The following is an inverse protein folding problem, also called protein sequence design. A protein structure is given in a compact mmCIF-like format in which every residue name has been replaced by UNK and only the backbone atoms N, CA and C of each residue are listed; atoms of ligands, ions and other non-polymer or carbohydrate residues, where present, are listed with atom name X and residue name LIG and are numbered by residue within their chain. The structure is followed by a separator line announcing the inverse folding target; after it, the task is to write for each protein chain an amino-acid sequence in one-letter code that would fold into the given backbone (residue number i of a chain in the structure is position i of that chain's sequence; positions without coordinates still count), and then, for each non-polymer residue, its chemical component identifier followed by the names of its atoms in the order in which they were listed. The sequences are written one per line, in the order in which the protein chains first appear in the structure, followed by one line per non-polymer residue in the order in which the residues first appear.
data_IF_159429191064
#
_entry.id   IF_159429191064
#
_cell.length_a   1.000
_cell.length_b   1.000
_cell.length_c   1.000
_cell.angle_alpha   90.00
_cell.angle_beta   90.00
_cell.angle_gamma   90.00
#
_symmetry.space_group_name_H-M   'P 1'
#
loop_
_entity.id
_entity.type
_entity.pdbx_description
1 polymer ?
#
# COMPACT_ATOMS: atom_id res chain seq x y z
N UNK A 1 61.66 -19.35 -5.44
CA UNK A 1 60.83 -18.63 -6.21
C UNK A 1 59.65 -19.28 -6.69
N UNK A 2 59.27 -20.13 -7.17
CA UNK A 2 58.21 -21.06 -7.38
C UNK A 2 57.23 -21.37 -6.07
N UNK A 3 57.89 -21.35 -4.94
CA UNK A 3 56.43 -21.58 -3.31
C UNK A 3 55.86 -20.18 -3.82
N UNK A 4 56.35 -19.17 -3.71
CA UNK A 4 55.51 -18.14 -2.97
C UNK A 4 54.63 -17.82 -3.99
N UNK A 5 54.92 -17.76 -5.08
CA UNK A 5 53.65 -17.49 -6.39
C UNK A 5 52.51 -18.21 -6.12
N UNK A 6 53.04 -19.46 -5.63
CA UNK A 6 51.60 -21.24 -5.49
C UNK A 6 50.75 -20.50 -4.12
N UNK A 7 51.92 -19.60 -3.24
CA UNK A 7 51.04 -19.76 -1.98
C UNK A 7 50.01 -18.48 -1.97
N UNK A 8 50.51 -17.25 -3.13
CA UNK A 8 49.53 -16.18 -3.11
C UNK A 8 48.64 -16.73 -4.04
N UNK A 9 48.55 -17.27 -4.86
CA UNK A 9 47.10 -18.03 -5.80
C UNK A 9 46.34 -18.59 -4.92
N UNK A 10 46.94 -19.27 -4.29
CA UNK A 10 46.09 -20.48 -3.40
C UNK A 10 45.25 -19.22 -2.04
N UNK A 11 46.00 -17.82 -1.96
CA UNK A 11 45.34 -17.37 -1.12
C UNK A 11 44.12 -16.35 -1.52
N UNK A 12 44.83 -15.68 -2.88
CA UNK A 12 43.79 -15.22 -3.95
C UNK A 12 42.46 -16.01 -4.15
N UNK A 13 42.40 -17.18 -4.29
CA UNK A 13 41.45 -18.65 -4.19
C UNK A 13 40.81 -18.59 -3.28
N UNK A 14 41.79 -18.44 -1.83
CA UNK A 14 40.71 -18.59 -0.81
C UNK A 14 39.39 -17.05 -0.94
N UNK A 15 40.36 -16.36 -0.75
CA UNK A 15 39.69 -14.56 -0.25
C UNK A 15 38.45 -14.87 -1.57
N UNK A 16 38.26 -15.16 -2.48
CA UNK A 16 37.36 -15.02 -3.99
C UNK A 16 36.58 -15.74 -3.28
N UNK A 17 36.63 -16.85 -3.31
CA UNK A 17 35.54 -18.04 -2.28
C UNK A 17 34.76 -17.48 -1.23
N UNK A 18 35.68 -16.72 -0.51
CA UNK A 18 34.70 -16.24 0.89
C UNK A 18 33.87 -15.08 0.17
N UNK A 19 34.49 -14.44 -0.41
CA UNK A 19 33.44 -13.12 -1.39
C UNK A 19 32.45 -13.80 -2.10
N UNK A 20 32.54 -14.50 -2.81
CA UNK A 20 31.28 -15.15 -3.80
C UNK A 20 30.28 -16.12 -2.27
N UNK A 21 30.50 -16.54 -1.34
CA UNK A 21 30.25 -17.35 -0.37
C UNK A 21 29.41 -16.16 0.47
N UNK A 22 29.94 -14.61 0.72
CA UNK A 22 28.82 -13.63 1.09
C UNK A 22 27.98 -13.13 -0.34
N UNK A 23 28.50 -13.05 -1.07
CA UNK A 23 27.67 -12.61 -2.11
C UNK A 23 26.47 -13.35 -2.38
N UNK A 24 26.32 -14.63 -2.40
CA UNK A 24 25.50 -15.77 -1.91
C UNK A 24 24.35 -15.82 -0.88
N UNK A 25 25.11 -15.61 0.16
CA UNK A 25 24.54 -15.19 1.49
C UNK A 25 23.53 -13.86 1.78
N UNK A 26 23.96 -12.27 0.77
CA UNK A 26 23.18 -11.46 0.71
C UNK A 26 22.00 -11.54 -0.20
N UNK A 27 22.58 -11.98 -1.03
CA UNK A 27 21.77 -12.14 -2.71
C UNK A 27 20.38 -13.31 -2.12
N UNK A 28 20.70 -14.59 -1.28
CA UNK A 28 19.65 -15.22 -0.60
C UNK A 28 18.84 -14.65 0.59
N UNK A 29 19.59 -13.44 1.25
CA UNK A 29 18.94 -12.42 2.24
C UNK A 29 17.88 -11.48 1.56
N UNK A 30 18.39 -10.65 0.25
CA UNK A 30 17.59 -9.84 -0.13
C UNK A 30 16.23 -10.87 -1.16
N UNK A 31 16.51 -12.06 -1.49
CA UNK A 31 15.43 -12.42 -1.93
C UNK A 31 14.39 -13.42 -0.59
N UNK A 32 15.03 -12.99 -0.07
CA UNK A 32 13.97 -13.55 1.43
C UNK A 32 13.33 -12.72 1.66
N UNK A 33 13.71 -11.47 1.61
CA UNK A 33 13.06 -9.74 1.82
C UNK A 33 12.15 -9.36 0.83
N UNK A 34 12.66 -9.67 -0.38
CA UNK A 34 11.73 -9.70 -1.84
C UNK A 34 10.37 -10.45 -1.42
N UNK A 35 10.11 -11.53 -0.99
CA UNK A 35 9.00 -12.73 -0.76
C UNK A 35 8.56 -12.22 -0.35
N UNK A 36 8.78 -11.51 0.97
CA UNK A 36 8.06 -11.58 2.55
C UNK A 36 7.32 -10.16 2.14
N UNK A 37 7.96 -9.05 1.57
CA UNK A 37 7.22 -7.74 0.59
C UNK A 37 6.27 -8.05 -0.22
N UNK A 38 6.15 -9.06 -1.13
CA UNK A 38 5.24 -9.32 -2.00
C UNK A 38 4.02 -10.28 -0.91
N UNK A 39 4.53 -10.87 -0.39
CA UNK A 39 3.23 -11.57 0.28
C UNK A 39 2.09 -10.61 1.29
N UNK A 40 3.07 -9.60 2.34
CA UNK A 40 2.60 -8.47 2.52
C UNK A 40 1.61 -7.51 1.51
N UNK A 41 1.91 -7.35 0.76
CA UNK A 41 1.36 -6.54 -0.46
C UNK A 41 0.18 -7.67 -0.96
N UNK A 42 0.02 -8.89 -1.09
CA UNK A 42 -0.57 -9.41 -1.30
C UNK A 42 -1.93 -9.79 -0.34
N UNK A 43 -1.66 -10.14 0.45
CA UNK A 43 -2.64 -10.15 1.72
C UNK A 43 -3.29 -8.72 2.19
N UNK A 44 -2.23 -7.46 2.02
CA UNK A 44 -2.90 -6.35 2.34
C UNK A 44 -4.06 -5.99 1.07
N UNK A 45 -3.90 -6.52 -0.43
CA UNK A 45 -4.78 -6.52 -1.49
C UNK A 45 -6.00 -7.14 -0.80
N UNK A 46 -5.83 -8.66 -1.15
CA UNK A 46 -6.49 -9.52 -0.44
C UNK A 46 -7.70 -8.83 0.83
N UNK A 47 -7.45 -8.65 1.66
CA UNK A 47 -8.07 -8.18 2.53
C UNK A 47 -8.65 -6.94 2.38
N UNK A 48 -8.67 -5.94 1.45
CA UNK A 48 -8.74 -4.55 1.05
C UNK A 48 -10.29 -4.74 0.48
N UNK A 49 -9.72 -6.04 -0.69
CA UNK A 49 -11.02 -6.22 -1.31
C UNK A 49 -12.30 -7.09 -0.88
N UNK A 50 -12.05 -7.97 0.23
CA UNK A 50 -12.51 -8.67 0.88
C UNK A 50 -13.52 -7.70 1.70
N UNK A 51 -12.58 -6.64 2.16
CA UNK A 51 -13.40 -5.61 3.08
C UNK A 51 -14.34 -4.42 2.15
N UNK A 52 -13.93 -4.21 1.24
CA UNK A 52 -14.81 -3.09 -0.21
C UNK A 52 -15.97 -3.51 0.44
N UNK A 53 -16.32 -5.03 -0.17
CA UNK A 53 -18.17 -5.28 -0.21
C UNK A 53 -18.74 -5.07 1.31
N UNK A 54 -18.25 -5.73 1.74
CA UNK A 54 -19.35 -5.71 3.42
C UNK A 54 -18.95 -4.00 3.64
N UNK A 55 -18.27 -3.78 4.04
CA UNK A 55 -18.50 -1.52 3.76
C UNK A 55 -19.58 -1.35 2.94
N UNK A 56 -19.50 -2.14 1.89
CA UNK A 56 -20.52 -0.99 0.67
C UNK A 56 -21.63 -1.44 1.52
N UNK A 57 -22.32 -2.60 1.79
CA UNK A 57 -23.17 -2.95 1.68
C UNK A 57 -23.94 -2.26 3.61
N UNK A 58 -22.75 -2.09 4.62
CA UNK A 58 -22.82 -1.96 5.73
C UNK A 58 -23.53 0.17 5.45
N UNK A 59 -22.83 0.34 4.64
CA UNK A 59 -23.14 2.30 3.84
C UNK A 59 -24.26 2.28 3.63
N UNK A 60 -24.70 1.27 2.08
CA UNK A 60 -25.90 1.68 1.80
C UNK A 60 -26.92 1.64 2.56
N UNK A 61 -26.82 0.28 3.57
CA UNK A 61 -28.06 0.12 4.24
C UNK A 61 -28.45 1.05 5.39
N UNK A 62 -27.60 1.74 6.45
CA UNK A 62 -27.24 2.76 6.59
C UNK A 62 -27.74 3.92 6.56
N UNK A 63 -26.94 4.64 5.21
CA UNK A 63 -27.83 5.92 4.60
C UNK A 63 -29.42 5.30 4.19
N UNK A 64 -30.02 3.74 3.80
CA UNK A 64 -31.29 3.85 3.54
C UNK A 64 -31.90 3.93 4.94
N UNK A 65 -31.60 3.36 6.05
CA UNK A 65 -32.52 3.81 7.38
C UNK A 65 -32.39 4.77 7.35
N UNK A 66 -31.27 5.72 7.58
CA UNK A 66 -30.99 7.39 7.89
C UNK A 66 -32.54 7.89 6.90
N UNK A 67 -32.16 7.46 5.72
CA UNK A 67 -33.91 8.30 5.27
C UNK A 67 -35.06 7.70 4.83
N UNK A 68 -35.27 6.45 5.34
CA UNK A 68 -36.41 6.09 5.77
C UNK A 68 -37.13 7.04 6.82
N UNK A 69 -36.05 7.99 8.07
CA UNK A 69 -36.78 8.22 8.69
C UNK A 69 -37.39 7.47 9.65
N UNK A 70 -38.54 8.22 10.81
CA UNK A 70 -38.90 7.82 11.70
C UNK A 70 -37.99 7.05 12.73
N UNK A 71 -36.94 7.38 12.67
CA UNK A 71 -35.94 7.26 14.13
C UNK A 71 -36.41 8.10 15.05
N UNK A 72 -35.94 7.59 16.66
CA UNK A 72 -35.77 9.15 17.56
C UNK A 72 -34.73 9.85 17.22
N UNK A 73 -34.69 10.79 17.33
CA UNK A 73 -33.44 11.91 17.41
C UNK A 73 -32.10 11.24 17.79
N UNK A 74 -32.16 10.53 18.69
CA UNK A 74 -31.39 10.42 19.71
C UNK A 74 -30.70 8.81 18.73
N UNK A 75 -31.67 8.12 18.48
CA UNK A 75 -30.85 6.86 17.25
C UNK A 75 -30.41 7.61 15.83
N UNK A 76 -31.31 8.24 15.14
CA UNK A 76 -30.77 8.84 13.98
C UNK A 76 -29.21 9.42 14.22
N UNK A 77 -29.11 10.23 15.45
CA UNK A 77 -27.80 10.99 15.70
C UNK A 77 -26.22 9.74 15.83
N UNK A 78 -26.69 8.44 16.30
CA UNK A 78 -26.27 7.72 16.56
C UNK A 78 -25.98 6.84 15.05
N UNK A 79 -26.76 6.62 14.53
CA UNK A 79 -26.03 5.63 13.49
C UNK A 79 -25.57 7.39 12.35
N UNK A 80 -25.65 8.40 12.77
CA UNK A 80 -25.04 9.11 11.25
C UNK A 80 -23.64 9.37 11.84
N UNK A 81 -22.86 8.99 13.11
CA UNK A 81 -21.58 8.77 13.79
C UNK A 81 -21.53 7.62 13.38
N UNK A 82 -21.88 6.56 13.38
CA UNK A 82 -21.65 5.27 13.01
C UNK A 82 -21.22 4.97 11.19
N UNK A 83 -21.99 5.98 10.29
CA UNK A 83 -22.36 6.14 8.73
C UNK A 83 -20.62 6.74 8.22
N UNK A 84 -20.24 8.03 9.43
CA UNK A 84 -19.35 8.34 9.40
C UNK A 84 -17.51 7.31 9.78
N UNK A 85 -17.97 6.58 10.53
CA UNK A 85 -16.47 5.78 10.70
C UNK A 85 -16.57 4.69 9.80
N UNK A 86 -17.89 4.18 8.94
CA UNK A 86 -17.56 2.98 7.90
C UNK A 86 -16.91 3.74 6.79
N UNK A 87 -17.33 5.41 6.66
CA UNK A 87 -17.16 6.28 5.82
C UNK A 87 -15.06 6.12 5.88
N UNK A 88 -15.17 6.67 7.05
CA UNK A 88 -13.58 6.44 7.59
C UNK A 88 -12.83 4.98 7.40
N UNK A 89 -13.63 3.87 7.51
CA UNK A 89 -13.30 3.10 7.39
C UNK A 89 -12.75 2.40 5.82
N UNK A 90 -13.92 3.09 5.23
CA UNK A 90 -13.49 2.67 3.55
C UNK A 90 -12.57 3.14 3.08
N UNK A 91 -12.00 4.79 3.47
CA UNK A 91 -10.88 5.63 2.90
C UNK A 91 -9.70 4.65 3.84
N UNK A 92 -9.39 4.32 4.78
CA UNK A 92 -8.33 3.48 5.56
C UNK A 92 -8.28 2.04 4.18
N UNK A 93 -9.23 1.36 4.29
CA UNK A 93 -9.10 0.39 3.21
C UNK A 93 -8.82 0.76 2.01
N UNK A 94 -8.93 1.78 1.42
CA UNK A 94 -8.46 2.38 0.07
C UNK A 94 -7.06 2.70 0.03
N UNK A 95 -6.94 3.41 1.17
CA UNK A 95 -5.23 3.66 1.45
C UNK A 95 -4.47 2.63 1.50
N UNK A 96 -4.57 1.49 2.00
CA UNK A 96 -4.31 0.41 2.41
C UNK A 96 -3.94 -0.48 1.11
N UNK A 97 -4.58 -0.29 -0.10
CA UNK A 97 -4.31 -0.51 -1.60
C UNK A 97 -3.61 0.07 -2.32
N UNK A 98 -3.68 1.38 -1.76
CA UNK A 98 -2.86 2.46 -2.83
C UNK A 98 -1.23 2.42 -2.52
N UNK A 99 -1.07 1.70 -1.12
CA UNK A 99 0.48 1.76 -0.01
C UNK A 99 0.93 0.50 -0.90
N UNK A 100 0.05 -0.79 -0.74
CA UNK A 100 0.46 -2.04 -0.65
C UNK A 100 0.72 -2.19 -2.34
N UNK A 101 0.39 -1.19 -3.33
CA UNK A 101 0.87 -0.96 -4.54
C UNK A 101 2.32 -0.26 -4.47
N UNK A 102 2.57 0.96 -4.21
CA UNK A 102 3.52 1.71 -3.93
C UNK A 102 5.09 1.38 -3.48
N UNK A 103 4.74 0.16 -2.59
CA UNK A 103 5.65 -0.17 -1.68
C UNK A 103 6.46 -1.34 -2.56
N UNK A 104 5.68 -1.75 -3.90
CA UNK A 104 5.74 -3.20 -4.85
C UNK A 104 6.81 -2.31 -5.62
N UNK A 105 7.49 -1.35 -5.42
CA UNK A 105 8.21 -0.63 -6.85
C UNK A 105 7.35 -0.66 -8.09
N UNK A 106 5.73 -0.97 -8.15
CA UNK A 106 5.24 -0.56 -9.11
C UNK A 106 5.12 1.10 -9.28
N UNK A 107 6.35 1.86 -10.29
CA UNK A 107 6.19 3.10 -10.77
C UNK A 107 4.80 3.54 -11.04
N UNK A 108 4.05 5.02 -10.77
CA UNK A 108 3.22 5.50 -11.02
C UNK A 108 3.06 5.28 -12.67
N UNK A 109 1.64 5.17 -13.01
CA UNK A 109 1.11 5.29 -14.59
C UNK A 109 1.91 6.65 -14.84
N UNK A 110 3.21 6.54 -15.86
CA UNK A 110 3.34 8.00 -16.14
C UNK A 110 2.05 8.04 -17.42
N UNK A 111 1.53 9.03 -17.37
CA UNK A 111 0.77 9.62 -18.22
C UNK A 111 0.67 10.70 -18.61
N UNK A 112 0.89 11.25 -19.89
CA UNK A 112 1.59 12.39 -20.34
C UNK A 112 0.16 13.48 -19.55
N UNK A 113 0.73 14.89 -19.21
CA UNK A 113 -0.36 16.07 -18.29
C UNK A 113 -0.05 16.96 -19.46
N UNK A 114 -1.23 17.45 -20.26
CA UNK A 114 -0.86 18.61 -20.94
C UNK A 114 -0.75 19.95 -20.26
N UNK A 115 -1.20 20.03 -19.02
CA UNK A 115 -0.91 21.20 -18.39
C UNK A 115 -1.18 20.60 -16.40
N UNK A 116 0.47 21.11 -15.82
CA UNK A 116 0.11 20.86 -14.36
C UNK A 116 -0.41 22.23 -13.48
N UNK A 117 -1.06 23.28 -14.50
CA UNK A 117 -1.74 23.95 -13.84
C UNK A 117 -3.21 23.42 -14.00
N UNK A 118 -3.77 23.06 -14.96
CA UNK A 118 -4.88 23.05 -14.94
C UNK A 118 -5.25 21.31 -13.81
N UNK A 119 -4.34 20.69 -13.78
CA UNK A 119 -4.59 19.35 -12.80
C UNK A 119 -4.14 20.09 -11.23
N UNK A 120 -3.87 20.89 -11.32
CA UNK A 120 -3.68 21.42 -9.41
C UNK A 120 -5.07 22.08 -9.01
N UNK A 121 -5.72 22.58 -9.92
CA UNK A 121 -6.66 23.32 -9.92
C UNK A 121 -7.74 22.39 -9.81
N UNK A 122 -7.66 21.28 -10.75
CA UNK A 122 -9.14 20.20 -10.33
C UNK A 122 -8.83 19.52 -8.63
N UNK A 123 -7.48 19.50 -8.40
CA UNK A 123 -6.91 19.00 -6.83
C UNK A 123 -7.88 20.04 -6.06
N UNK A 124 -7.34 21.41 -6.15
CA UNK A 124 -7.45 22.26 -5.67
C UNK A 124 -9.50 22.28 -5.34
N UNK A 125 -9.70 22.34 -6.49
CA UNK A 125 -11.84 22.45 -6.37
C UNK A 125 -12.24 21.51 -6.01
N UNK A 126 -11.60 19.99 -5.77
CA UNK A 126 -12.10 18.78 -4.62
C UNK A 126 -11.71 19.03 -3.33
N UNK A 127 -10.41 19.73 -3.44
CA UNK A 127 -10.68 19.81 -1.73
C UNK A 127 -11.43 20.99 -0.55
N UNK A 128 -11.58 22.26 -1.57
CA UNK A 128 -11.95 23.30 -1.05
C UNK A 128 -13.93 23.00 -0.84
N UNK A 129 -14.54 21.89 -1.69
CA UNK A 129 -15.68 21.56 -1.71
C UNK A 129 -16.04 20.94 -0.54
N UNK A 130 -14.89 20.15 0.37
CA UNK A 130 -14.36 19.50 1.23
C UNK A 130 -14.60 20.19 2.77
N UNK A 131 -13.86 21.31 2.50
CA UNK A 131 -13.56 22.17 3.74
C UNK A 131 -14.66 22.59 4.20
N UNK A 132 -15.80 23.26 3.32
CA UNK A 132 -17.37 24.06 3.20
C UNK A 132 -18.47 23.12 3.70
N UNK A 133 -17.99 22.30 4.05
CA UNK A 133 -19.04 21.44 4.78
C UNK A 133 -18.59 21.17 6.64
#
# INVERSE_FOLDING_TARGET
MRMTVLSSLRSAGGLLRALRQRVDQLTAMLERQRRSCAQREAFSANVAHELRTPLATLIAGTELTLREGGLPPTVADRLGGHLEELHRMQDIVGDMLFLSRAYGGQRARRQAVDSLAALAREVADYHDAALDE
#
